data_IF_670910172106
#
_entry.id   IF_670910172106
#
_cell.length_a   1.000
_cell.length_b   1.000
_cell.length_c   1.000
_cell.angle_alpha   90.00
_cell.angle_beta   90.00
_cell.angle_gamma   90.00
#
_symmetry.space_group_name_H-M   'P 1'
#
loop_
_entity.id
_entity.type
_entity.pdbx_description
1 polymer ?
#
# COMPACT_ATOMS: atom_id res chain seq x y z
N UNK A 1 5.32 -25.46 7.05
CA UNK A 1 6.12 -24.09 7.14
C UNK A 1 4.85 -23.44 8.65
N UNK A 2 6.22 -22.86 9.34
CA UNK A 2 5.61 -22.39 10.53
C UNK A 2 4.89 -21.16 9.75
N UNK A 3 3.48 -21.25 10.89
CA UNK A 3 2.42 -20.17 10.47
C UNK A 3 2.82 -19.02 11.29
N UNK A 4 4.03 -18.52 11.86
CA UNK A 4 4.76 -17.38 11.70
C UNK A 4 5.47 -16.90 10.47
N UNK A 5 6.11 -17.35 9.94
CA UNK A 5 6.73 -17.24 8.47
C UNK A 5 5.75 -17.31 7.37
N UNK A 6 4.49 -17.51 7.84
CA UNK A 6 3.65 -17.49 6.56
C UNK A 6 2.77 -16.40 6.57
N UNK A 7 2.78 -15.74 8.28
CA UNK A 7 2.48 -14.57 8.48
C UNK A 7 2.92 -13.43 8.09
N UNK A 8 3.96 -13.64 8.29
CA UNK A 8 5.14 -12.48 8.16
C UNK A 8 5.16 -12.30 6.41
N UNK A 9 4.91 -13.52 5.46
CA UNK A 9 5.13 -13.18 4.13
C UNK A 9 3.94 -12.35 3.43
N UNK A 10 2.85 -13.14 4.33
CA UNK A 10 1.11 -12.32 4.04
C UNK A 10 1.88 -10.77 4.41
N UNK A 11 1.88 -10.46 5.25
CA UNK A 11 2.32 -8.78 5.86
C UNK A 11 2.80 -8.15 5.09
N UNK A 12 3.80 -8.67 4.32
CA UNK A 12 4.81 -7.64 3.72
C UNK A 12 4.26 -7.54 2.40
N UNK A 13 3.91 -8.64 1.62
CA UNK A 13 3.14 -8.44 0.48
C UNK A 13 2.59 -7.64 0.71
N UNK A 14 1.12 -7.81 1.34
CA UNK A 14 0.22 -6.71 1.55
C UNK A 14 0.19 -4.95 1.35
N UNK A 15 1.64 -5.10 2.09
CA UNK A 15 2.13 -3.75 2.29
C UNK A 15 3.02 -3.26 1.27
N UNK A 16 4.08 -3.98 0.31
CA UNK A 16 4.21 -3.86 -1.29
C UNK A 16 2.79 -3.76 -1.86
N UNK A 17 2.19 -4.26 -2.57
CA UNK A 17 0.54 -4.56 -3.21
C UNK A 17 0.42 -3.00 -2.80
N UNK A 18 -0.19 -2.52 -1.55
CA UNK A 18 -0.71 -1.19 -0.93
C UNK A 18 0.19 0.03 -1.67
N UNK A 19 1.26 -0.13 -1.31
CA UNK A 19 2.47 0.93 -1.59
C UNK A 19 2.39 0.98 -3.05
N UNK A 20 2.19 -0.04 -4.23
CA UNK A 20 1.95 -0.06 -5.16
C UNK A 20 1.29 0.13 -6.30
N UNK A 21 -0.10 0.30 -5.47
CA UNK A 21 -1.29 1.02 -5.95
C UNK A 21 -1.51 2.10 -5.42
N UNK A 22 -0.93 2.65 -4.36
CA UNK A 22 -0.87 4.12 -3.69
C UNK A 22 0.13 4.41 -4.54
N UNK A 23 0.67 4.93 -4.98
CA UNK A 23 1.83 4.79 -5.58
C UNK A 23 1.52 5.52 -7.27
N UNK A 24 0.69 4.39 -7.63
CA UNK A 24 0.39 4.66 -8.94
C UNK A 24 -1.46 4.93 -8.93
N UNK A 25 -2.35 5.11 -8.07
CA UNK A 25 -3.35 6.22 -8.13
C UNK A 25 -2.71 7.91 -7.58
N UNK A 26 -1.73 8.07 -7.07
CA UNK A 26 -1.24 9.65 -6.85
C UNK A 26 -0.74 9.40 -8.29
N UNK A 27 0.59 9.02 -9.20
CA UNK A 27 1.10 9.12 -9.76
C UNK A 27 0.07 9.36 -11.09
N UNK A 28 -0.84 8.35 -11.45
CA UNK A 28 -1.40 8.02 -12.74
C UNK A 28 -2.83 9.13 -13.03
N UNK A 29 -3.05 10.01 -12.23
CA UNK A 29 -4.08 11.03 -12.25
C UNK A 29 -3.28 12.16 -13.03
N UNK A 30 -1.76 12.42 -13.26
CA UNK A 30 -0.64 13.33 -13.91
C UNK A 30 -0.86 13.38 -15.23
N UNK A 31 -0.97 11.97 -16.01
CA UNK A 31 -0.76 11.75 -17.36
C UNK A 31 -2.42 11.45 -17.76
N UNK A 32 -3.46 12.04 -17.26
CA UNK A 32 -4.62 11.91 -17.84
C UNK A 32 -5.32 11.07 -18.41
N UNK A 33 -4.83 9.84 -17.82
CA UNK A 33 -5.20 8.59 -18.08
C UNK A 33 -6.51 8.11 -17.47
N UNK A 34 -7.04 8.59 -16.63
CA UNK A 34 -7.89 8.03 -15.32
C UNK A 34 -9.61 8.81 -15.69
N UNK A 35 -10.32 8.09 -15.90
CA UNK A 35 -12.03 8.30 -16.13
C UNK A 35 -12.46 9.05 -15.04
N UNK A 36 -11.85 9.34 -13.40
CA UNK A 36 -12.26 9.56 -12.24
C UNK A 36 -11.76 11.05 -11.54
N UNK A 37 -12.44 11.76 -10.72
CA UNK A 37 -11.65 13.02 -10.42
C UNK A 37 -10.57 12.91 -9.62
N UNK A 38 -9.72 13.47 -10.48
CA UNK A 38 -8.16 13.85 -9.78
C UNK A 38 -7.96 13.76 -8.52
N UNK A 39 -8.73 14.73 -7.52
CA UNK A 39 -8.35 14.46 -6.45
C UNK A 39 -9.21 13.39 -5.47
N UNK A 40 -10.11 12.90 -5.91
CA UNK A 40 -10.85 11.48 -5.40
C UNK A 40 -9.68 10.21 -5.21
N UNK A 41 -9.08 10.39 -6.71
CA UNK A 41 -7.84 9.25 -7.01
C UNK A 41 -6.43 9.75 -6.27
N UNK A 42 -6.15 10.87 -6.03
CA UNK A 42 -4.69 11.00 -5.57
C UNK A 42 -5.16 10.93 -4.07
N UNK A 43 -6.29 11.17 -3.26
CA UNK A 43 -6.47 10.97 -1.82
C UNK A 43 -6.78 9.32 -1.23
N UNK A 44 -7.35 8.50 -2.41
CA UNK A 44 -7.39 7.30 -2.31
C UNK A 44 -5.94 6.50 -2.41
N UNK A 45 -5.10 6.88 -3.50
CA UNK A 45 -3.32 6.59 -3.26
C UNK A 45 -2.75 6.68 -2.00
N UNK A 46 -3.07 8.56 -1.42
CA UNK A 46 -2.05 8.66 -0.10
C UNK A 46 -2.89 8.05 0.62
N UNK A 47 -3.97 6.97 0.77
CA UNK A 47 -4.85 6.33 2.09
C UNK A 47 -3.78 5.34 1.92
N UNK A 48 -3.60 4.85 0.37
CA UNK A 48 -3.00 3.38 0.41
C UNK A 48 -1.42 3.22 0.74
N UNK A 49 -1.20 4.28 0.53
CA UNK A 49 0.62 4.92 0.58
C UNK A 49 0.94 4.76 2.41
N UNK A 50 0.02 5.38 2.76
CA UNK A 50 -0.48 5.54 4.66
C UNK A 50 -0.59 4.34 5.48
N UNK A 51 -1.31 3.52 4.35
CA UNK A 51 -1.71 2.12 4.80
C UNK A 51 -0.29 0.72 5.18
N UNK A 52 0.19 1.57 3.75
CA UNK A 52 1.47 0.35 3.77
C UNK A 52 2.46 0.41 4.94
N UNK A 53 2.49 2.06 5.04
CA UNK A 53 3.75 2.08 5.84
C UNK A 53 2.99 1.56 7.21
N UNK A 54 2.30 1.79 7.69
CA UNK A 54 1.37 1.19 8.94
C UNK A 54 1.51 -0.25 9.18
N UNK A 55 1.28 -1.02 8.27
CA UNK A 55 1.68 -2.21 7.45
C UNK A 55 2.99 -2.55 7.97
N UNK A 56 4.00 -2.14 7.29
CA UNK A 56 5.96 -2.12 7.68
C UNK A 56 5.98 -1.33 8.84
N UNK A 57 5.57 -0.81 9.53
CA UNK A 57 5.94 -0.04 10.85
C UNK A 57 5.31 -1.32 11.81
N UNK A 58 4.21 -2.04 12.10
CA UNK A 58 3.54 -3.21 12.71
C UNK A 58 4.16 -3.95 12.59
N UNK A 59 4.52 -4.85 11.53
CA UNK A 59 5.62 -5.84 10.78
C UNK A 59 6.68 -5.61 11.50
N UNK A 60 7.46 -4.21 11.37
CA UNK A 60 8.53 -4.30 12.19
C UNK A 60 8.50 -4.40 13.48
N UNK A 61 7.48 -4.10 14.44
CA UNK A 61 7.62 -4.21 15.91
C UNK A 61 6.63 -5.06 15.92
N UNK A 62 6.32 -6.59 15.61
CA UNK A 62 5.60 -7.47 16.22
C UNK A 62 6.86 -8.86 15.89
N UNK A 63 7.60 -8.58 14.49
CA UNK A 63 8.29 -9.91 14.16
C UNK A 63 10.15 -9.28 14.24
N UNK A 64 10.36 -8.40 14.83
CA UNK A 64 11.78 -7.70 15.37
C UNK A 64 11.96 -8.10 16.47
#
# INVERSE_FOLDING_TARGET
MDTQLFAEIVMVLIGIISLFYGISYVALPFFDVMKMDRGLVRATGALLVGASIAIFAVYAILFR
#
